data_IF_439196505549
#
_entry.id   IF_439196505549
#
_cell.length_a   1.000
_cell.length_b   1.000
_cell.length_c   1.000
_cell.angle_alpha   90.00
_cell.angle_beta   90.00
_cell.angle_gamma   90.00
#
_symmetry.space_group_name_H-M   'P 1'
#
loop_
_entity.id
_entity.type
_entity.pdbx_description
1 polymer ?
#
# COMPACT_ATOMS: atom_id res chain seq x y z
N UNK A 1 -41.52 71.84 12.09
CA UNK A 1 -40.95 72.42 13.33
C UNK A 1 -39.69 72.14 13.47
N UNK A 2 -38.98 73.31 13.20
CA UNK A 2 -38.70 74.56 14.10
C UNK A 2 -38.07 74.04 15.29
N UNK A 3 -36.70 74.30 15.34
CA UNK A 3 -35.48 75.48 15.96
C UNK A 3 -34.39 75.23 16.54
N UNK A 4 -33.64 75.65 15.61
CA UNK A 4 -32.47 77.18 16.15
C UNK A 4 -32.01 76.90 17.61
N UNK A 5 -30.26 77.29 16.93
CA UNK A 5 -29.55 78.36 17.56
C UNK A 5 -28.98 78.30 19.22
N UNK A 6 -27.52 78.62 19.31
CA UNK A 6 -26.69 79.51 19.14
C UNK A 6 -25.32 79.29 19.40
N UNK A 7 -24.72 80.10 18.85
CA UNK A 7 -23.10 80.42 18.84
C UNK A 7 -22.96 81.18 20.36
N UNK A 8 -21.83 80.70 20.39
CA UNK A 8 -20.92 81.52 21.57
C UNK A 8 -19.02 81.47 21.28
N UNK A 9 -18.92 82.61 21.03
CA UNK A 9 -17.33 83.10 20.95
C UNK A 9 -16.57 83.39 21.48
N UNK A 10 -15.34 82.91 22.12
CA UNK A 10 -14.64 83.49 23.23
C UNK A 10 -13.15 82.79 23.42
N UNK A 11 -12.07 83.54 23.08
CA UNK A 11 -10.84 84.19 22.75
C UNK A 11 -9.59 83.75 22.51
N UNK A 12 -8.51 83.54 21.70
CA UNK A 12 -7.19 83.36 21.52
C UNK A 12 -6.39 83.98 22.49
N UNK A 13 -5.44 82.82 23.06
CA UNK A 13 -4.83 83.55 24.13
C UNK A 13 -3.47 82.60 23.11
N UNK A 14 -1.89 83.31 22.34
CA UNK A 14 -0.95 83.12 22.18
C UNK A 14 0.21 82.82 23.22
N UNK A 15 0.76 81.43 23.80
CA UNK A 15 2.16 81.45 23.59
C UNK A 15 2.73 81.03 23.29
N UNK A 16 4.21 81.22 22.89
CA UNK A 16 5.59 80.83 22.49
C UNK A 16 6.01 79.66 22.54
N UNK A 17 6.91 79.41 21.82
CA UNK A 17 7.42 78.11 21.69
C UNK A 17 8.66 78.28 22.34
N UNK A 18 9.87 77.26 22.56
CA UNK A 18 10.81 77.39 21.84
C UNK A 18 11.38 75.87 22.07
N UNK A 19 11.72 75.29 20.39
CA UNK A 19 13.19 74.36 20.80
C UNK A 19 12.32 73.00 19.85
N UNK A 20 13.28 73.76 18.96
CA UNK A 20 13.36 72.00 18.10
C UNK A 20 14.59 70.80 18.42
N UNK A 21 13.72 69.69 18.51
CA UNK A 21 14.92 68.45 18.01
C UNK A 21 13.68 67.32 16.80
N UNK A 22 14.23 67.65 15.56
CA UNK A 22 13.66 66.81 15.06
C UNK A 22 14.02 65.29 14.79
N UNK A 23 13.50 64.60 15.46
CA UNK A 23 13.86 63.07 15.91
C UNK A 23 13.86 62.13 14.26
N UNK A 24 14.26 62.02 13.30
CA UNK A 24 13.95 61.94 12.08
C UNK A 24 14.37 60.13 12.35
N UNK A 25 12.97 59.73 12.62
CA UNK A 25 12.90 57.88 12.39
C UNK A 25 12.77 57.32 11.37
N UNK A 26 14.35 56.81 11.03
CA UNK A 26 14.25 55.99 9.93
C UNK A 26 13.73 54.40 10.11
N UNK A 27 12.54 54.06 9.67
CA UNK A 27 12.11 53.05 9.52
C UNK A 27 12.74 52.08 8.40
N UNK A 28 13.44 51.73 9.16
CA UNK A 28 14.02 50.41 8.07
C UNK A 28 13.29 49.25 7.79
N UNK A 29 12.33 49.52 6.34
CA UNK A 29 11.61 48.39 5.95
C UNK A 29 12.22 47.46 6.01
N UNK A 30 12.69 46.40 6.45
CA UNK A 30 13.20 44.87 6.28
C UNK A 30 12.29 44.36 5.95
N UNK A 31 12.14 43.96 4.46
CA UNK A 31 11.69 43.47 3.42
C UNK A 31 12.18 41.87 3.61
N UNK A 32 11.49 41.28 4.21
CA UNK A 32 11.51 39.73 4.49
C UNK A 32 11.10 39.19 3.58
N UNK A 33 11.91 38.94 2.39
CA UNK A 33 11.44 38.38 1.09
C UNK A 33 11.23 36.69 1.72
N UNK A 34 10.16 36.46 2.07
CA UNK A 34 9.92 34.76 2.57
C UNK A 34 9.48 34.54 1.17
N UNK A 35 10.93 33.82 0.57
CA UNK A 35 10.84 32.84 -0.71
C UNK A 35 10.03 31.68 -0.42
N UNK A 36 9.29 31.42 -1.20
CA UNK A 36 8.43 30.29 -1.09
C UNK A 36 8.90 29.20 -0.94
N UNK A 37 9.01 28.50 0.14
CA UNK A 37 9.36 27.25 0.44
C UNK A 37 8.28 26.09 -0.59
N UNK A 38 9.33 25.47 -1.42
CA UNK A 38 8.58 24.99 -2.51
C UNK A 38 8.37 23.53 -1.45
N UNK A 39 6.76 23.82 -0.59
CA UNK A 39 6.72 22.72 -0.23
C UNK A 39 6.85 21.87 -1.16
N UNK A 40 7.51 20.22 -0.95
CA UNK A 40 7.29 19.47 -1.82
C UNK A 40 6.20 18.79 -1.51
N UNK A 41 5.49 19.05 -2.61
CA UNK A 41 3.97 18.03 -2.71
C UNK A 41 3.92 17.29 -1.80
N UNK A 42 3.22 16.55 -1.20
CA UNK A 42 3.28 15.34 -0.22
C UNK A 42 2.95 14.72 -0.83
N UNK A 43 3.30 13.53 -1.37
CA UNK A 43 3.33 12.54 -2.61
C UNK A 43 2.05 12.06 -2.35
N UNK A 44 1.04 11.81 -3.09
CA UNK A 44 -0.25 10.96 -2.73
C UNK A 44 -0.10 10.02 -2.60
N UNK A 45 -0.41 8.89 -1.64
CA UNK A 45 -0.25 7.92 -0.79
C UNK A 45 -0.93 6.77 -1.85
N UNK A 46 -0.30 5.93 -2.16
CA UNK A 46 -0.68 4.81 -2.91
C UNK A 46 -1.70 3.49 -2.58
N UNK A 47 -2.68 3.74 -3.31
CA UNK A 47 -3.53 2.77 -3.26
C UNK A 47 -3.72 1.37 -3.68
N UNK A 48 -3.28 0.30 -2.79
CA UNK A 48 -2.89 -1.24 -3.44
C UNK A 48 -4.63 -1.76 -3.46
N UNK A 49 -4.70 -2.73 -3.72
CA UNK A 49 -5.63 -3.64 -3.96
C UNK A 49 -5.13 -5.18 -3.91
N UNK A 50 -5.84 -6.03 -3.19
CA UNK A 50 -5.16 -7.83 -3.64
C UNK A 50 -6.86 -8.35 -3.49
N UNK A 51 -6.89 -9.06 -4.76
CA UNK A 51 -8.25 -9.90 -4.68
C UNK A 51 -8.03 -10.74 -5.49
N UNK A 52 -8.87 -12.08 -4.91
CA UNK A 52 -8.72 -13.37 -5.47
C UNK A 52 -10.32 -13.49 -6.50
N UNK A 53 -10.43 -13.86 -7.74
CA UNK A 53 -11.15 -13.07 -8.23
C UNK A 53 -12.47 -14.49 -8.89
N UNK A 54 -11.69 -15.34 -8.00
CA UNK A 54 -12.34 -17.22 -8.27
C UNK A 54 -12.74 -17.70 -10.08
N UNK A 55 -11.99 -16.48 -10.66
CA UNK A 55 -12.06 -17.43 -12.05
C UNK A 55 -13.39 -16.46 -12.85
N UNK A 56 -14.31 -15.91 -11.87
CA UNK A 56 -15.78 -15.84 -12.03
C UNK A 56 -16.38 -14.97 -13.50
N UNK A 57 -14.94 -14.16 -14.04
CA UNK A 57 -14.88 -12.82 -14.92
C UNK A 57 -15.70 -13.32 -16.43
N UNK A 58 -16.50 -14.30 -16.85
CA UNK A 58 -16.68 -14.41 -18.15
C UNK A 58 -17.61 -13.78 -18.70
N UNK A 59 -18.64 -13.04 -17.92
CA UNK A 59 -19.60 -12.90 -18.17
C UNK A 59 -20.15 -11.68 -16.83
N UNK A 60 -19.54 -11.48 -15.74
CA UNK A 60 -20.02 -11.04 -14.58
C UNK A 60 -19.38 -9.98 -14.35
N UNK A 61 -19.50 -8.52 -14.31
CA UNK A 61 -18.50 -7.26 -14.51
C UNK A 61 -18.47 -6.91 -12.62
N UNK A 62 -18.54 -8.09 -11.67
CA UNK A 62 -19.31 -7.86 -10.44
C UNK A 62 -18.11 -7.43 -9.71
N UNK A 63 -16.72 -8.21 -9.98
CA UNK A 63 -15.46 -8.09 -9.05
C UNK A 63 -14.85 -6.45 -10.01
N UNK A 64 -14.99 -6.00 -10.73
CA UNK A 64 -15.29 -4.42 -11.31
C UNK A 64 -15.52 -3.64 -10.53
N UNK A 65 -17.51 -3.76 -10.11
CA UNK A 65 -18.13 -2.58 -9.59
C UNK A 65 -17.62 -2.74 -8.15
N UNK A 66 -17.27 -3.72 -7.65
CA UNK A 66 -16.65 -3.75 -6.28
C UNK A 66 -15.07 -2.67 -6.23
N UNK A 67 -13.94 -3.28 -6.84
CA UNK A 67 -12.99 -2.15 -7.03
C UNK A 67 -13.04 -0.74 -7.78
N UNK A 68 -13.48 -0.70 -8.94
CA UNK A 68 -13.93 0.41 -9.09
C UNK A 68 -14.18 1.76 -7.98
N UNK A 69 -15.14 1.86 -7.27
CA UNK A 69 -15.49 2.95 -5.92
C UNK A 69 -13.89 2.74 -5.56
N UNK A 70 -12.93 2.62 -5.08
CA UNK A 70 -11.77 2.30 -4.42
C UNK A 70 -10.58 3.17 -5.37
N UNK A 71 -10.58 3.38 -6.50
CA UNK A 71 -9.64 3.80 -7.11
C UNK A 71 -8.36 3.37 -7.19
N UNK A 72 -7.86 2.14 -7.41
CA UNK A 72 -6.84 1.46 -6.94
C UNK A 72 -5.87 1.78 -8.17
N UNK A 73 -4.54 2.19 -7.20
CA UNK A 73 -3.43 2.34 -8.13
C UNK A 73 -2.66 1.22 -8.80
N UNK A 74 -2.47 0.18 -7.73
CA UNK A 74 -1.79 -1.19 -8.18
C UNK A 74 -3.02 -2.13 -7.58
N UNK A 75 -3.30 -3.29 -8.46
CA UNK A 75 -4.07 -4.82 -8.24
C UNK A 75 -3.24 -5.36 -8.19
N UNK A 76 -3.36 -6.33 -7.18
CA UNK A 76 -2.47 -7.71 -7.34
C UNK A 76 -3.64 -9.15 -7.15
N UNK A 77 -3.65 -9.76 -8.46
CA UNK A 77 -4.96 -10.76 -9.03
C UNK A 77 -4.81 -11.73 -8.48
N UNK A 78 -5.91 -12.80 -8.36
CA UNK A 78 -5.84 -14.22 -7.93
C UNK A 78 -6.65 -14.76 -8.62
N UNK A 79 -6.14 -16.21 -9.49
CA UNK A 79 -7.25 -16.80 -10.55
C UNK A 79 -8.07 -16.31 -11.37
N UNK A 80 -7.33 -14.83 -11.85
CA UNK A 80 -7.50 -14.51 -12.67
C UNK A 80 -7.27 -15.29 -14.72
N UNK A 81 -8.70 -15.54 -15.18
CA UNK A 81 -8.68 -16.50 -16.17
C UNK A 81 -7.64 -16.59 -16.89
N UNK A 82 -7.25 -15.84 -17.25
CA UNK A 82 -6.32 -15.43 -18.44
C UNK A 82 -5.78 -14.01 -19.34
N UNK A 83 -5.06 -13.58 -20.02
CA UNK A 83 -4.56 -12.44 -20.21
C UNK A 83 -5.55 -11.19 -20.81
N UNK A 84 -6.47 -12.16 -21.75
CA UNK A 84 -7.62 -11.09 -21.99
C UNK A 84 -8.60 -10.50 -20.84
N UNK A 85 -8.62 -11.16 -19.72
CA UNK A 85 -9.57 -10.55 -18.72
C UNK A 85 -8.88 -9.57 -18.21
N UNK A 86 -7.12 -10.03 -17.83
CA UNK A 86 -6.31 -8.55 -17.10
C UNK A 86 -6.65 -7.49 -17.96
N UNK A 87 -6.50 -7.85 -19.17
CA UNK A 87 -6.29 -6.52 -20.19
C UNK A 87 -7.85 -5.72 -19.78
N UNK A 88 -9.18 -6.39 -19.95
CA UNK A 88 -10.02 -5.78 -20.05
C UNK A 88 -10.49 -4.88 -18.95
N UNK A 89 -9.75 -5.74 -17.62
CA UNK A 89 -9.71 -5.39 -15.98
C UNK A 89 -8.83 -3.97 -16.26
N UNK A 90 -7.88 -3.95 -16.52
CA UNK A 90 -7.12 -2.77 -16.26
C UNK A 90 -7.09 -1.95 -17.07
N UNK A 91 -8.05 -1.95 -18.63
CA UNK A 91 -9.04 -0.68 -18.84
C UNK A 91 -9.85 -0.37 -18.43
N UNK A 92 -10.53 -0.89 -17.77
CA UNK A 92 -11.70 -0.47 -17.41
C UNK A 92 -11.43 0.12 -15.83
N UNK A 93 -10.48 0.02 -14.97
CA UNK A 93 -9.81 0.46 -14.18
C UNK A 93 -9.05 1.44 -14.34
N UNK A 94 -8.17 2.22 -15.51
CA UNK A 94 -7.78 2.80 -15.83
C UNK A 94 -6.04 2.94 -15.53
N UNK A 95 -6.12 1.03 -15.01
CA UNK A 95 -4.53 0.92 -15.49
C UNK A 95 -3.56 -0.06 -16.55
N UNK A 96 -3.33 0.96 -16.67
CA UNK A 96 -2.23 1.10 -18.69
C UNK A 96 -1.17 -0.25 -18.91
N UNK A 97 -0.72 -0.46 -17.20
CA UNK A 97 0.42 -1.68 -17.33
C UNK A 97 -0.09 -2.87 -16.64
N UNK A 98 0.50 -3.84 -16.89
CA UNK A 98 0.26 -5.51 -16.86
C UNK A 98 1.04 -6.41 -16.66
N UNK A 99 1.19 -7.53 -16.17
CA UNK A 99 1.78 -8.76 -16.06
C UNK A 99 0.29 -9.86 -15.42
N UNK A 100 0.86 -10.56 -16.53
CA UNK A 100 -0.33 -12.14 -16.12
C UNK A 100 0.74 -13.47 -16.05
N UNK A 101 0.74 -13.99 -15.17
CA UNK A 101 1.55 -15.40 -15.03
C UNK A 101 0.05 -16.74 -14.95
N UNK A 102 0.47 -17.59 -15.73
CA UNK A 102 -0.60 -18.51 -15.06
C UNK A 102 -0.34 -19.81 -14.68
N UNK A 103 -0.65 -20.23 -13.56
CA UNK A 103 -0.75 -21.70 -12.90
C UNK A 103 -0.34 -22.91 -13.90
N UNK A 104 0.99 -23.52 -13.36
CA UNK A 104 1.36 -24.40 -14.34
C UNK A 104 0.26 -25.97 -14.20
N UNK A 105 -0.32 -26.01 -13.35
CA UNK A 105 -0.94 -27.08 -13.11
C UNK A 105 -2.76 -27.07 -13.36
N UNK A 106 -3.47 -25.85 -12.87
CA UNK A 106 -4.68 -25.43 -12.87
C UNK A 106 -5.00 -24.47 -13.79
N UNK A 107 -6.25 -24.25 -14.40
CA UNK A 107 -6.81 -22.65 -14.61
C UNK A 107 -6.74 -21.81 -14.26
N UNK A 108 -6.00 -20.55 -15.21
CA UNK A 108 -6.07 -19.19 -14.07
C UNK A 108 -4.65 -19.09 -13.94
N UNK A 109 -4.44 -17.64 -13.23
CA UNK A 109 -3.42 -17.63 -12.87
C UNK A 109 -3.29 -16.44 -11.76
N UNK A 110 -2.04 -15.79 -11.77
CA UNK A 110 -1.97 -14.06 -10.59
C UNK A 110 -1.38 -13.11 -11.61
N UNK A 111 -2.41 -12.03 -11.43
CA UNK A 111 -1.68 -10.89 -12.28
C UNK A 111 -1.38 -9.41 -11.67
N UNK A 112 -0.76 -8.36 -12.49
CA UNK A 112 -0.68 -7.40 -11.75
C UNK A 112 -0.87 -6.07 -12.59
N UNK A 113 -2.04 -5.09 -12.14
CA UNK A 113 -2.63 -4.39 -12.59
C UNK A 113 -2.06 -2.87 -11.86
N UNK A 114 -1.49 -2.01 -13.14
CA UNK A 114 -0.97 -0.64 -12.49
C UNK A 114 -0.98 0.90 -13.30
N UNK A 115 -1.37 1.37 -12.42
CA UNK A 115 -1.03 2.82 -12.98
C UNK A 115 -0.10 2.98 -13.86
N UNK A 116 1.61 2.72 -13.19
CA UNK A 116 2.74 3.13 -13.61
C UNK A 116 3.25 2.16 -14.54
N UNK A 117 4.53 2.48 -15.28
CA UNK A 117 5.06 1.37 -15.68
C UNK A 117 5.90 0.39 -15.04
N UNK A 118 5.76 -0.76 -16.07
CA UNK A 118 6.41 -1.96 -15.12
C UNK A 118 7.61 -2.41 -15.83
N UNK A 119 8.80 -3.00 -14.54
CA UNK A 119 9.47 -3.91 -15.33
C UNK A 119 9.36 -5.01 -16.33
N UNK A 120 10.45 -6.21 -16.81
CA UNK A 120 9.77 -7.19 -16.92
C UNK A 120 9.47 -8.05 -15.56
N UNK A 121 8.93 -8.75 -16.40
CA UNK A 121 8.18 -9.89 -15.35
C UNK A 121 8.99 -11.12 -14.68
N UNK A 122 9.44 -10.88 -13.26
CA UNK A 122 9.89 -11.81 -12.72
C UNK A 122 8.39 -13.39 -11.99
N UNK A 123 9.13 -14.55 -11.86
CA UNK A 123 8.01 -15.43 -11.70
C UNK A 123 9.11 -16.54 -10.96
N UNK A 124 7.99 -16.91 -10.05
CA UNK A 124 8.75 -17.93 -9.01
C UNK A 124 7.61 -19.11 -9.19
N UNK A 125 8.06 -20.09 -9.53
CA UNK A 125 7.39 -21.83 -9.61
C UNK A 125 7.79 -22.68 -8.33
N UNK A 126 6.61 -22.94 -7.46
CA UNK A 126 7.18 -24.14 -6.96
C UNK A 126 6.99 -25.69 -7.15
N UNK A 127 7.90 -26.42 -7.55
CA UNK A 127 8.18 -27.78 -8.13
C UNK A 127 7.50 -28.61 -7.26
N UNK A 128 6.86 -28.45 -5.60
CA UNK A 128 6.46 -28.88 -4.91
C UNK A 128 4.97 -28.77 -4.94
N UNK A 129 4.15 -27.89 -5.93
CA UNK A 129 3.05 -27.47 -6.09
C UNK A 129 2.15 -27.97 -6.54
N UNK A 130 1.32 -28.65 -5.65
CA UNK A 130 0.19 -30.14 -6.10
C UNK A 130 -0.31 -29.28 -7.30
N UNK A 131 -0.88 -27.60 -6.96
CA UNK A 131 -2.01 -26.63 -7.78
C UNK A 131 -0.96 -26.32 -9.01
N UNK A 132 0.25 -26.09 -8.75
CA UNK A 132 0.98 -25.31 -9.43
C UNK A 132 0.95 -23.76 -10.02
N UNK A 133 0.80 -23.66 -8.30
CA UNK A 133 0.88 -22.08 -8.03
C UNK A 133 1.81 -21.20 -8.22
N UNK A 134 2.09 -19.69 -8.48
CA UNK A 134 3.02 -18.89 -8.86
C UNK A 134 2.54 -17.58 -8.10
N UNK A 135 3.97 -17.57 -8.00
CA UNK A 135 4.02 -15.85 -7.40
C UNK A 135 4.31 -14.76 -8.71
N UNK A 136 4.47 -13.95 -8.80
CA UNK A 136 4.43 -12.94 -10.27
C UNK A 136 5.06 -11.70 -9.15
N UNK A 137 6.23 -10.95 -9.93
CA UNK A 137 6.79 -9.86 -9.09
C UNK A 137 7.10 -8.92 -10.27
N UNK A 138 7.15 -7.70 -10.37
CA UNK A 138 7.50 -6.15 -11.35
C UNK A 138 7.83 -5.23 -10.36
N UNK A 139 8.81 -4.11 -10.95
CA UNK A 139 9.50 -3.37 -10.52
C UNK A 139 8.31 -2.48 -11.02
N UNK A 140 7.60 -1.28 -10.38
CA UNK A 140 6.83 -0.53 -10.22
C UNK A 140 7.41 0.58 -10.71
N UNK A 141 7.92 1.77 -11.24
CA UNK A 141 7.91 3.05 -11.64
C UNK A 141 7.18 4.08 -10.96
N UNK A 142 6.64 3.89 -10.10
CA UNK A 142 5.68 5.06 -9.44
C UNK A 142 6.43 6.93 -9.05
N UNK A 143 5.54 7.86 -9.08
CA UNK A 143 6.17 8.83 -8.60
C UNK A 143 6.76 8.98 -7.30
N UNK A 144 5.81 8.04 -6.13
CA UNK A 144 6.37 7.71 -5.03
C UNK A 144 7.97 6.93 -5.40
N UNK A 145 8.69 6.91 -6.13
CA UNK A 145 10.05 6.09 -6.35
C UNK A 145 9.55 4.94 -6.88
N UNK A 146 10.41 3.59 -7.24
CA UNK A 146 10.87 2.26 -7.73
C UNK A 146 10.85 1.58 -6.11
N UNK A 147 9.31 0.20 -6.51
CA UNK A 147 9.20 -0.81 -5.61
C UNK A 147 9.29 -2.14 -6.04
N UNK A 148 9.01 -3.09 -5.81
CA UNK A 148 8.78 -4.69 -6.46
C UNK A 148 7.58 -4.51 -5.62
N UNK A 149 6.51 -4.77 -6.57
CA UNK A 149 4.76 -5.09 -6.44
C UNK A 149 5.07 -7.00 -7.04
N UNK A 150 4.37 -7.29 -5.73
CA UNK A 150 4.11 -9.33 -5.79
C UNK A 150 2.36 -9.67 -5.94
N UNK A 151 2.46 -10.19 -7.02
CA UNK A 151 0.81 -10.95 -6.62
C UNK A 151 1.29 -12.35 -6.49
N UNK A 152 0.60 -13.03 -5.26
CA UNK A 152 1.09 -14.35 -4.95
C UNK A 152 -0.23 -15.10 -4.62
N UNK A 153 -0.28 -16.56 -5.03
CA UNK A 153 -1.14 -17.35 -4.44
C UNK A 153 -0.58 -19.05 -3.95
N UNK A 154 -0.49 -18.99 -3.07
CA UNK A 154 -0.45 -20.11 -2.47
C UNK A 154 -1.52 -21.60 -2.74
N UNK A 155 -0.63 -22.69 -2.27
CA UNK A 155 -1.20 -23.81 -2.39
C UNK A 155 -2.33 -24.09 -1.78
N UNK A 156 -3.88 -24.51 -1.86
CA UNK A 156 -5.16 -24.70 -0.60
C UNK A 156 -4.59 -25.70 -0.03
N UNK A 157 -4.97 -25.65 1.53
CA UNK A 157 -4.45 -27.10 2.00
C UNK A 157 -5.60 -28.05 2.14
N UNK A 158 -6.72 -27.43 1.61
CA UNK A 158 -8.04 -28.22 2.20
C UNK A 158 -8.37 -28.67 0.16
N UNK A 159 -7.62 -29.60 -0.73
CA UNK A 159 -8.00 -30.72 -1.53
C UNK A 159 -9.13 -31.85 -1.07
N UNK A 160 -9.44 -31.60 0.12
CA UNK A 160 -10.99 -32.61 0.42
C UNK A 160 -12.24 -31.76 0.40
N UNK A 161 -12.86 -32.35 -0.60
CA UNK A 161 -14.06 -31.99 -0.64
C UNK A 161 -15.12 -32.91 0.91
N UNK A 162 -15.58 -31.55 1.33
CA UNK A 162 -16.26 -32.12 2.81
C UNK A 162 -15.58 -32.77 3.79
N UNK A 163 -14.51 -31.30 4.41
CA UNK A 163 -13.42 -31.85 5.54
C UNK A 163 -14.36 -32.40 6.70
N UNK A 164 -14.10 -33.98 7.36
CA UNK A 164 -15.23 -34.10 8.70
C UNK A 164 -14.33 -32.90 10.12
N UNK A 165 -15.45 -32.66 11.18
CA UNK A 165 -15.13 -31.93 11.63
C UNK A 165 -13.65 -31.92 12.41
N UNK A 166 -13.21 -33.43 12.85
CA UNK A 166 -11.47 -34.36 13.02
C UNK A 166 -10.39 -33.64 12.40
N UNK A 167 -10.71 -33.34 11.20
CA UNK A 167 -10.07 -33.39 10.10
C UNK A 167 -9.50 -31.43 9.80
N UNK A 168 -11.17 -30.78 10.15
CA UNK A 168 -10.74 -29.26 10.04
C UNK A 168 -9.54 -29.34 11.57
N UNK A 169 -9.98 -29.48 12.86
CA UNK A 169 -9.00 -29.39 13.83
C UNK A 169 -7.59 -29.82 13.71
N UNK A 170 -7.28 -30.84 12.94
CA UNK A 170 -5.96 -31.46 12.77
C UNK A 170 -5.27 -30.25 11.70
N UNK A 171 -6.00 -29.95 10.60
CA UNK A 171 -5.54 -28.68 9.82
C UNK A 171 -5.18 -27.60 10.57
N UNK A 172 -6.47 -26.97 11.24
CA UNK A 172 -5.91 -25.76 12.29
C UNK A 172 -4.78 -26.12 13.21
N UNK A 173 -4.90 -27.15 13.84
CA UNK A 173 -3.31 -27.49 14.86
C UNK A 173 -2.29 -27.87 13.61
N UNK A 174 -2.19 -28.33 12.33
CA UNK A 174 -1.23 -28.34 11.93
C UNK A 174 -0.55 -26.82 11.55
N UNK A 175 -1.56 -26.05 10.61
CA UNK A 175 -1.37 -24.47 10.21
C UNK A 175 -0.48 -23.84 11.38
N UNK A 176 -1.22 -23.95 12.76
CA UNK A 176 -0.19 -23.04 13.63
C UNK A 176 1.02 -24.01 14.37
N UNK A 177 0.96 -25.48 14.32
CA UNK A 177 2.48 -25.95 15.15
C UNK A 177 2.83 -26.97 14.45
N UNK A 178 3.04 -27.22 12.72
CA UNK A 178 4.27 -27.95 12.06
C UNK A 178 4.53 -27.40 10.52
N UNK A 179 5.30 -27.30 10.10
CA UNK A 179 5.60 -26.67 8.83
C UNK A 179 4.51 -27.10 7.82
N UNK A 180 3.77 -26.36 7.37
CA UNK A 180 3.10 -26.81 6.01
C UNK A 180 3.75 -26.69 4.97
N UNK A 181 3.16 -26.81 3.84
CA UNK A 181 3.42 -26.66 2.49
C UNK A 181 3.48 -24.55 1.88
N UNK A 182 2.88 -24.36 2.51
CA UNK A 182 2.75 -22.91 2.68
C UNK A 182 3.85 -22.29 3.44
N UNK A 183 3.64 -22.92 4.61
CA UNK A 183 5.51 -22.35 5.46
C UNK A 183 6.30 -22.24 4.67
N UNK A 184 6.68 -23.61 3.69
CA UNK A 184 7.57 -23.25 2.86
C UNK A 184 7.93 -22.98 1.34
N UNK A 185 6.67 -22.46 1.11
CA UNK A 185 6.36 -21.91 -0.02
C UNK A 185 6.31 -20.38 0.58
N UNK A 186 6.08 -20.02 1.67
CA UNK A 186 6.79 -18.24 2.23
C UNK A 186 8.39 -18.29 3.01
N UNK A 187 8.73 -19.13 2.93
CA UNK A 187 10.14 -19.56 2.90
C UNK A 187 10.79 -19.05 1.59
N UNK A 188 10.30 -19.65 0.83
CA UNK A 188 11.00 -19.55 -0.98
C UNK A 188 10.94 -18.55 -1.12
N UNK A 189 9.78 -17.90 -1.21
CA UNK A 189 8.85 -16.13 -1.78
C UNK A 189 10.21 -15.30 -0.94
N UNK A 190 9.71 -15.15 0.65
CA UNK A 190 10.72 -13.99 0.55
C UNK A 190 11.90 -14.32 0.88
N UNK A 191 12.81 -15.43 0.71
CA UNK A 191 14.10 -15.46 0.29
C UNK A 191 14.16 -15.01 -1.36
N UNK A 192 13.50 -14.97 -2.08
CA UNK A 192 13.28 -14.79 -3.94
C UNK A 192 12.78 -13.28 -4.39
N UNK A 193 12.02 -12.91 -2.85
CA UNK A 193 11.43 -11.11 -3.13
C UNK A 193 13.17 -10.73 -2.50
N UNK A 194 13.49 -10.83 -1.28
CA UNK A 194 14.70 -10.13 -0.67
C UNK A 194 15.62 -10.59 -1.45
N UNK A 195 16.14 -11.06 -2.92
CA UNK A 195 17.04 -11.77 -3.74
C UNK A 195 16.99 -10.75 -4.80
N UNK A 196 15.66 -10.08 -4.86
CA UNK A 196 15.58 -8.99 -5.95
C UNK A 196 16.10 -7.38 -5.87
N UNK A 197 16.08 -7.36 -4.44
CA UNK A 197 16.92 -6.53 -3.97
C UNK A 197 16.02 -4.93 -4.06
N UNK A 198 16.28 -3.85 -3.71
CA UNK A 198 15.52 -2.71 -3.79
C UNK A 198 15.19 -2.85 -2.36
N UNK A 199 14.46 -1.56 -1.92
CA UNK A 199 14.12 -1.07 -0.84
C UNK A 199 12.63 -1.53 -0.37
N UNK A 200 11.82 -0.90 -1.41
CA UNK A 200 10.46 -0.72 -1.26
C UNK A 200 9.84 -2.39 -1.94
N UNK A 201 9.13 -3.13 -0.91
CA UNK A 201 8.66 -4.47 -1.62
C UNK A 201 6.85 -4.24 -1.28
N UNK A 202 5.97 -4.55 -1.86
CA UNK A 202 4.67 -5.01 -1.75
C UNK A 202 3.89 -6.09 -2.42
N UNK A 203 3.80 -6.74 -1.17
CA UNK A 203 3.37 -8.43 -1.63
C UNK A 203 1.91 -8.80 -1.25
N UNK A 204 1.02 -9.15 -2.28
CA UNK A 204 -0.38 -8.99 -1.79
C UNK A 204 -0.64 -10.05 -2.34
N UNK A 205 -1.78 -10.97 -1.94
CA UNK A 205 -2.52 -11.86 -2.52
C UNK A 205 -2.93 -12.85 -1.42
N UNK A 206 -3.54 -14.06 -2.22
CA UNK A 206 -4.27 -15.56 -1.28
C UNK A 206 -3.16 -16.39 -0.66
N UNK A 207 -2.87 -16.42 0.50
CA UNK A 207 -1.68 -16.80 1.24
C UNK A 207 -2.16 -18.30 1.33
N UNK A 208 -3.79 -18.70 1.43
CA UNK A 208 -4.24 -19.78 2.25
C UNK A 208 -3.63 -20.44 3.57
N UNK A 209 -3.62 -19.33 4.15
CA UNK A 209 -3.08 -19.81 5.71
C UNK A 209 -3.05 -18.32 6.61
N UNK A 210 -3.78 -18.65 7.86
CA UNK A 210 -4.71 -18.25 8.86
C UNK A 210 -3.31 -17.02 9.48
N UNK A 211 -3.66 -15.84 9.98
CA UNK A 211 -2.94 -14.82 11.09
C UNK A 211 -2.25 -15.85 11.89
N UNK A 212 -1.21 -15.63 12.04
CA UNK A 212 0.43 -16.19 12.83
C UNK A 212 0.07 -17.77 12.82
N UNK A 213 -0.17 -18.37 11.87
CA UNK A 213 0.09 -19.53 11.44
C UNK A 213 1.19 -19.77 10.64
N UNK A 214 1.75 -20.51 10.50
CA UNK A 214 3.50 -20.43 9.75
C UNK A 214 3.90 -20.12 8.76
N UNK A 215 3.29 -20.11 7.60
CA UNK A 215 3.56 -18.87 6.70
C UNK A 215 3.40 -17.63 7.47
N UNK A 216 2.30 -16.89 7.78
CA UNK A 216 2.40 -15.48 8.18
C UNK A 216 3.37 -15.53 8.99
N UNK A 217 3.57 -15.85 10.40
CA UNK A 217 4.62 -15.73 11.07
C UNK A 217 6.23 -15.71 10.28
N UNK A 218 6.38 -16.51 9.34
CA UNK A 218 7.64 -16.40 8.77
C UNK A 218 7.55 -14.84 7.52
N UNK A 219 6.80 -14.68 7.41
CA UNK A 219 6.65 -13.69 6.43
C UNK A 219 6.99 -12.41 7.11
N UNK A 220 6.22 -12.19 8.41
CA UNK A 220 6.10 -11.02 9.20
C UNK A 220 7.52 -10.96 10.05
N UNK A 221 8.50 -11.75 9.65
CA UNK A 221 10.26 -11.59 10.12
C UNK A 221 10.74 -10.77 9.40
N UNK A 222 9.88 -10.42 7.61
CA UNK A 222 10.77 -9.11 7.06
C UNK A 222 9.79 -8.25 6.30
N UNK A 223 8.21 -8.54 6.89
CA UNK A 223 7.35 -7.64 6.21
C UNK A 223 6.24 -7.71 7.32
N UNK A 224 5.61 -5.87 7.21
CA UNK A 224 4.67 -5.85 8.02
C UNK A 224 2.99 -6.30 7.23
N UNK A 225 2.13 -6.90 8.01
CA UNK A 225 0.97 -7.06 7.16
C UNK A 225 0.16 -5.92 7.37
N UNK A 226 -0.46 -4.97 6.61
CA UNK A 226 -1.15 -4.14 6.10
C UNK A 226 -2.52 -4.09 7.31
N UNK A 227 -2.92 -4.62 7.25
CA UNK A 227 -4.39 -4.94 8.40
C UNK A 227 -3.90 -4.85 9.84
N UNK A 228 -2.62 -5.22 10.48
CA UNK A 228 -2.20 -5.37 11.65
C UNK A 228 -2.71 -3.72 12.18
N UNK A 229 -2.84 -2.43 11.56
CA UNK A 229 -3.22 -0.89 12.33
C UNK A 229 -4.21 -1.50 12.96
N UNK A 230 -5.21 -2.68 13.64
CA UNK A 230 -6.10 -2.59 14.31
C UNK A 230 -6.76 -3.90 14.68
N UNK A 231 -7.12 -3.91 15.75
CA UNK A 231 -7.56 -5.45 15.47
C UNK A 231 -9.32 -5.70 15.29
N UNK A 232 -10.12 -4.46 14.90
CA UNK A 232 -10.87 -5.10 13.72
C UNK A 232 -10.49 -5.46 12.61
N UNK A 233 -9.73 -5.21 12.12
CA UNK A 233 -9.03 -4.90 10.35
C UNK A 233 -7.77 -6.18 10.37
N UNK A 234 -7.67 -6.48 11.77
CA UNK A 234 -6.55 -7.77 12.04
C UNK A 234 -7.27 -8.90 11.56
N UNK A 235 -8.95 -8.99 12.44
CA UNK A 235 -9.69 -10.36 12.11
C UNK A 235 -10.90 -10.33 10.95
N UNK A 236 -10.61 -9.14 10.56
CA UNK A 236 -11.52 -8.96 9.38
C UNK A 236 -11.27 -10.55 8.23
N UNK A 237 -12.37 -10.63 8.46
CA UNK A 237 -12.21 -12.25 7.00
C UNK A 237 -12.40 -11.76 6.25
N UNK A 238 -11.51 -12.74 5.14
CA UNK A 238 -11.67 -12.36 3.33
C UNK A 238 -12.05 -13.44 2.62
N UNK A 239 -12.63 -14.65 3.32
CA UNK A 239 -13.26 -15.84 2.38
C UNK A 239 -14.58 -15.80 3.26
N UNK A 240 -15.48 -16.19 2.63
CA UNK A 240 -16.98 -16.38 2.79
C UNK A 240 -17.27 -17.49 2.14
N UNK A 241 -16.33 -18.22 1.01
CA UNK A 241 -16.89 -19.10 -0.02
C UNK A 241 -17.34 -20.48 0.97
N UNK A 242 -17.45 -21.93 -0.23
CA UNK A 242 -18.05 -22.98 1.02
C UNK A 242 -16.41 -23.33 1.52
N UNK A 243 -16.93 -24.36 2.99
CA UNK A 243 -17.37 -24.49 3.02
C UNK A 243 -18.26 -23.17 4.92
N UNK A 244 -19.25 -22.37 4.35
CA UNK A 244 -19.76 -21.89 4.95
C UNK A 244 -19.35 -21.85 6.18
N UNK A 245 -18.78 -20.89 6.94
CA UNK A 245 -18.71 -20.71 8.38
C UNK A 245 -19.20 -19.79 9.09
N UNK A 246 -19.07 -19.94 10.78
CA UNK A 246 -19.50 -18.69 11.26
C UNK A 246 -18.70 -17.68 11.08
N UNK A 247 -17.64 -17.73 11.10
CA UNK A 247 -16.38 -16.94 11.51
C UNK A 247 -15.50 -17.11 9.73
N UNK A 248 -15.27 -16.10 9.40
CA UNK A 248 -14.72 -16.04 8.04
C UNK A 248 -13.44 -15.84 8.12
N UNK A 249 -12.49 -17.13 7.70
CA UNK A 249 -11.03 -17.09 7.88
C UNK A 249 -10.68 -15.68 7.38
N UNK A 250 -9.76 -15.01 7.17
CA UNK A 250 -8.82 -14.05 6.74
C UNK A 250 -7.56 -14.87 5.94
N UNK A 251 -7.41 -14.88 4.53
CA UNK A 251 -6.27 -15.75 4.07
C UNK A 251 -5.79 -14.79 3.06
N UNK A 252 -6.39 -13.57 2.47
CA UNK A 252 -6.06 -12.55 1.82
C UNK A 252 -5.41 -11.37 2.35
N UNK A 253 -4.09 -11.22 2.12
CA UNK A 253 -3.02 -10.32 3.03
C UNK A 253 -2.30 -8.90 1.87
N UNK A 254 -2.21 -7.87 2.64
CA UNK A 254 -1.12 -7.09 1.66
C UNK A 254 -0.36 -6.71 2.62
N UNK A 255 1.03 -7.56 2.48
CA UNK A 255 2.23 -7.34 3.10
C UNK A 255 3.20 -6.31 2.55
N UNK A 256 3.84 -5.64 3.15
CA UNK A 256 5.03 -4.21 2.86
C UNK A 256 6.30 -4.29 3.24
N UNK A 257 7.28 -4.16 2.94
CA UNK A 257 8.67 -3.56 3.79
C UNK A 257 8.42 -2.30 4.17
N UNK A 258 9.72 -2.37 5.46
CA UNK A 258 9.89 -1.08 6.62
C UNK A 258 10.20 -0.14 5.76
N UNK A 259 10.14 0.04 4.56
CA UNK A 259 9.84 1.25 3.42
C UNK A 259 9.10 2.03 3.30
N UNK A 260 7.50 1.39 3.83
CA UNK A 260 5.80 1.75 3.40
C UNK A 260 5.48 2.09 4.85
N UNK A 261 4.92 2.73 5.06
CA UNK A 261 3.78 3.14 6.38
C UNK A 261 2.33 3.13 5.84
N UNK A 262 1.61 2.16 6.38
CA UNK A 262 -0.07 1.86 6.34
C UNK A 262 -0.52 3.28 6.47
N UNK A 263 -1.37 4.07 5.66
CA UNK A 263 -1.70 4.66 6.11
C UNK A 263 -3.81 4.69 6.60
N UNK A 264 -4.04 3.92 5.64
CA UNK A 264 -5.40 2.73 5.89
C UNK A 264 -5.25 1.56 5.36
N UNK A 265 -6.41 0.38 6.29
CA UNK A 265 -6.11 -0.30 5.25
C UNK A 265 -7.52 -1.23 6.02
N UNK A 266 -7.81 -2.16 4.84
CA UNK A 266 -9.72 -2.49 5.45
C UNK A 266 -9.71 -3.54 4.44
N UNK A 267 -10.96 -4.41 5.10
CA UNK A 267 -11.16 -5.47 4.22
C UNK A 267 -12.81 -4.88 3.43
N UNK A 268 -12.96 -5.22 1.98
CA UNK A 268 -14.45 -4.46 1.33
C UNK A 268 -15.39 -5.55 1.22
N UNK A 269 -15.83 -5.86 2.22
CA UNK A 269 -17.30 -6.75 2.58
C UNK A 269 -18.25 -6.39 1.05
N UNK A 270 -18.13 -6.69 0.12
CA UNK A 270 -18.85 -6.74 -0.75
C UNK A 270 -18.87 -7.97 -1.71
N UNK A 271 -19.67 -8.78 -1.49
CA UNK A 271 -19.81 -9.80 -1.98
C UNK A 271 -19.47 -9.67 -4.00
N UNK A 272 -18.54 -10.50 -5.10
CA UNK A 272 -18.81 -10.24 -6.16
C UNK A 272 -17.85 -11.91 -6.34
N UNK A 273 -17.25 -12.31 -5.36
CA UNK A 273 -16.04 -13.77 -5.61
C UNK A 273 -16.33 -14.04 -4.06
N UNK A 274 -15.62 -15.44 -3.93
CA UNK A 274 -16.04 -16.25 -2.29
C UNK A 274 -14.90 -15.53 -1.85
N UNK A 275 -13.74 -14.83 -2.39
CA UNK A 275 -12.97 -13.81 -1.56
C UNK A 275 -14.07 -12.28 -1.64
N UNK A 276 -13.09 -11.63 -0.51
CA UNK A 276 -13.04 -10.27 -0.13
C UNK A 276 -12.28 -9.64 -0.38
N UNK A 277 -12.06 -8.20 -1.34
CA UNK A 277 -10.39 -7.81 -1.73
C UNK A 277 -10.59 -7.15 -0.74
N UNK A 278 -8.89 -7.16 -0.20
CA UNK A 278 -8.47 -6.11 0.73
C UNK A 278 -7.63 -5.17 -0.09
N UNK A 279 -8.02 -3.68 0.41
CA UNK A 279 -7.20 -2.40 0.28
C UNK A 279 -6.39 -1.86 1.10
N UNK A 280 -5.37 -1.21 0.75
CA UNK A 280 -4.32 -0.71 2.08
C UNK A 280 -3.54 0.41 0.68
N UNK A 281 -3.61 1.55 1.68
CA UNK A 281 -3.09 3.12 1.37
C UNK A 281 -1.97 3.39 1.91
N UNK A 282 -0.86 3.22 1.19
CA UNK A 282 0.57 3.18 1.90
C UNK A 282 1.37 4.51 1.44
N UNK A 283 1.80 4.72 2.34
CA UNK A 283 2.77 5.76 2.02
C UNK A 283 4.50 5.53 1.91
N UNK A 284 5.15 6.53 1.35
CA UNK A 284 6.55 5.47 1.68
C UNK A 284 6.75 6.02 3.25
N UNK A 285 7.75 5.58 4.16
CA UNK A 285 7.93 5.91 5.08
C UNK A 285 9.24 7.11 5.54
N UNK A 286 8.74 8.32 5.78
CA UNK A 286 9.47 8.69 6.95
C UNK A 286 11.07 8.43 7.07
N UNK A 287 11.69 8.79 6.63
CA UNK A 287 13.43 7.84 7.27
C UNK A 287 13.01 8.68 8.87
N UNK A 288 13.71 7.67 9.76
CA UNK A 288 13.53 8.21 11.27
C UNK A 288 14.78 9.27 11.09
N UNK A 289 14.33 10.51 11.78
CA UNK A 289 15.30 11.48 11.77
C UNK A 289 16.45 11.07 13.03
N UNK A 290 17.59 10.65 12.16
CA UNK A 290 18.93 10.38 13.40
C UNK A 290 18.65 11.69 14.03
N UNK A 291 18.11 11.57 15.83
CA UNK A 291 18.19 13.01 16.21
C UNK A 291 19.85 13.16 16.86
N UNK A 292 20.79 12.06 15.94
CA UNK A 292 22.36 12.32 16.54
C UNK A 292 22.81 13.19 15.26
N UNK A 293 22.44 13.35 14.19
CA UNK A 293 22.83 13.77 12.64
C UNK A 293 22.55 15.14 12.90
N UNK A 294 24.05 15.80 13.30
CA UNK A 294 24.18 17.39 13.09
C UNK A 294 24.15 17.94 11.73
N UNK A 295 23.44 18.86 11.37
CA UNK A 295 23.62 19.53 10.44
C UNK A 295 25.13 20.07 9.40
N UNK A 296 25.75 19.41 9.70
CA UNK A 296 27.00 19.22 8.91
C UNK A 296 27.79 17.70 8.03
N UNK A 297 26.80 16.53 8.41
CA UNK A 297 27.51 15.55 7.58
C UNK A 297 27.00 15.37 6.04
N UNK A 298 26.15 15.64 5.59
CA UNK A 298 25.67 15.37 4.06
C UNK A 298 26.21 15.98 2.96
N UNK A 299 27.17 16.89 3.15
CA UNK A 299 28.13 17.35 2.37
C UNK A 299 29.32 16.59 1.73
N UNK A 300 29.46 15.73 2.40
CA UNK A 300 31.66 15.22 2.33
C UNK A 300 31.29 14.01 1.49
N UNK A 301 30.04 13.67 1.12
CA UNK A 301 30.24 12.49 0.15
C UNK A 301 29.78 12.46 -1.41
N UNK A 302 29.87 13.59 -1.90
CA UNK A 302 29.96 13.66 -3.08
C UNK A 302 30.88 14.39 -3.97
N UNK A 303 32.13 13.79 -3.52
CA UNK A 303 33.54 14.47 -4.11
C UNK A 303 34.41 13.09 -3.81
N UNK A 304 34.04 11.86 -3.78
CA UNK A 304 35.30 10.73 -4.43
C UNK A 304 35.23 10.24 -5.57
N UNK A 305 35.94 10.57 -6.75
CA UNK A 305 36.00 9.98 -7.99
C UNK A 305 37.05 8.59 -7.65
N UNK A 306 36.90 7.62 -7.93
CA UNK A 306 37.47 6.11 -8.31
C UNK A 306 38.37 6.34 -9.13
N UNK A 307 40.04 6.12 -7.81
CA UNK A 307 41.28 6.12 -8.53
C UNK A 307 41.30 4.74 -8.87
N UNK A 308 41.65 4.69 -10.70
CA UNK A 308 42.30 3.70 -11.41
C UNK A 308 43.59 3.05 -10.57
N UNK A 309 43.53 2.06 -10.29
CA UNK A 309 45.16 1.14 -10.27
C UNK A 309 44.42 -0.41 -10.89
#
# INVERSE_FOLDING_TARGET
>A
MTLNCAWHHGPVTRSQWPGSRMLVMVFCLLLVVVAPQHGTAAESPLRIMTYNVAGIFVHDRAPLAVMRPHHPDLVLLQEVRNTRHVMELGQALGLSYWHFAPYSKERGGVAILSRWPLSPAHMLFWDNSPQGKVALAAEVASPVGRFWACSVHLDNPLNIKNPSRWQKVLFLWQEFFTPTLRTQQAHELSAWLLGLGGDGIILGGDFNSLPLAGADRHLRQYFSDALSIGLQQYFAGTYWGPPHTPILPRIDFIYHSPHWQVVEAQVIQQKASDHFPVLAILSPAVPAHDPLATPGDTEVLAGAAPRRF
#
